data_IF_786709499184
#
_entry.id   IF_786709499184
#
_cell.length_a   1.000
_cell.length_b   1.000
_cell.length_c   1.000
_cell.angle_alpha   90.00
_cell.angle_beta   90.00
_cell.angle_gamma   90.00
#
_symmetry.space_group_name_H-M   'P 1'
#
loop_
_entity.id
_entity.type
_entity.pdbx_description
1 polymer ?
#
# COMPACT_ATOMS: atom_id res chain seq x y z
N UNK A 1 -11.79 -0.42 7.53
CA UNK A 1 -10.33 -1.33 7.47
C UNK A 1 -9.35 -1.69 6.14
N UNK A 2 -8.61 -0.91 6.13
CA UNK A 2 -8.21 -1.14 4.84
C UNK A 2 -7.19 -2.18 4.97
N UNK A 3 -6.36 -2.26 6.49
CA UNK A 3 -5.44 -2.93 6.49
C UNK A 3 -5.84 -4.33 6.72
N UNK A 4 -6.91 -5.11 7.27
CA UNK A 4 -7.57 -5.70 7.33
C UNK A 4 -7.51 -6.89 6.04
N UNK A 5 -7.48 -6.09 5.18
CA UNK A 5 -7.16 -7.38 3.33
C UNK A 5 -5.95 -7.87 3.25
N UNK A 6 -4.69 -6.99 4.26
CA UNK A 6 -3.28 -7.39 4.22
C UNK A 6 -2.89 -8.73 5.37
N UNK A 7 -3.61 -8.97 5.93
CA UNK A 7 -3.64 -9.82 6.68
C UNK A 7 -3.36 -11.11 6.78
N UNK A 8 -2.14 -11.63 7.24
CA UNK A 8 -1.77 -12.97 6.96
C UNK A 8 -1.23 -12.98 5.72
N UNK A 9 -1.01 -12.42 4.76
CA UNK A 9 0.02 -11.74 3.42
C UNK A 9 1.58 -11.80 4.16
N UNK A 10 2.50 -11.84 2.92
CA UNK A 10 3.70 -11.89 3.27
C UNK A 10 4.30 -10.73 2.71
N UNK A 11 5.22 -10.04 3.52
CA UNK A 11 5.66 -9.00 2.80
C UNK A 11 6.65 -9.27 1.50
N UNK A 12 6.21 -8.10 0.41
CA UNK A 12 6.78 -8.55 -0.76
C UNK A 12 7.61 -7.15 -1.42
N UNK A 13 8.50 -7.28 -1.63
CA UNK A 13 9.53 -6.25 -2.87
C UNK A 13 9.50 -6.50 -3.80
N UNK A 14 10.42 -5.69 -4.99
CA UNK A 14 10.42 -5.79 -6.12
C UNK A 14 11.26 -6.71 -6.76
N UNK A 15 12.00 -7.36 -5.85
CA UNK A 15 12.97 -8.60 -5.95
C UNK A 15 12.71 -9.95 -5.37
N UNK A 16 11.84 -9.96 -4.34
CA UNK A 16 11.29 -11.13 -3.16
C UNK A 16 9.31 -11.16 -2.98
N UNK A 17 8.77 -12.00 -3.05
CA UNK A 17 7.90 -12.86 -2.74
C UNK A 17 7.02 -12.14 -3.96
N UNK A 18 5.83 -11.54 -3.34
CA UNK A 18 4.53 -11.39 -4.99
C UNK A 18 5.22 -9.77 -5.81
N UNK A 19 6.01 -10.58 -6.64
CA UNK A 19 7.26 -9.33 -6.98
C UNK A 19 6.61 -8.75 -7.90
N UNK A 20 5.55 -9.26 -8.82
CA UNK A 20 4.39 -9.09 -9.85
C UNK A 20 3.78 -7.63 -9.43
N UNK A 21 3.45 -7.87 -8.46
CA UNK A 21 2.49 -7.00 -7.93
C UNK A 21 3.41 -5.52 -7.48
N UNK A 22 4.82 -5.66 -6.39
CA UNK A 22 5.62 -4.92 -6.07
C UNK A 22 6.17 -3.92 -7.20
N UNK A 23 6.47 -4.80 -8.58
CA UNK A 23 6.97 -3.79 -9.57
C UNK A 23 5.59 -3.07 -9.81
N UNK A 24 4.71 -3.65 -10.29
CA UNK A 24 3.50 -2.64 -10.25
C UNK A 24 3.16 -1.76 -10.00
N UNK A 25 2.89 -1.64 -8.41
CA UNK A 25 2.74 -0.91 -7.65
C UNK A 25 3.92 0.44 -7.38
N UNK A 26 5.05 -0.22 -7.45
CA UNK A 26 6.34 0.54 -6.83
C UNK A 26 6.32 1.04 -5.48
N UNK A 27 6.05 -0.16 -4.82
CA UNK A 27 6.65 -0.26 -3.57
C UNK A 27 6.58 -1.41 -2.41
N UNK A 28 6.97 -1.52 -1.44
CA UNK A 28 7.21 -2.64 -0.46
C UNK A 28 5.77 -2.98 0.47
N UNK A 29 5.11 -3.98 0.30
CA UNK A 29 4.10 -4.31 1.06
C UNK A 29 3.60 -5.11 1.25
N UNK A 30 2.48 -5.67 2.22
CA UNK A 30 2.56 -6.89 2.64
C UNK A 30 0.83 -7.03 1.47
N UNK A 31 1.00 -7.28 0.03
CA UNK A 31 0.09 -7.37 -0.78
C UNK A 31 -0.62 -8.91 -0.75
N UNK A 32 -1.80 -8.45 -0.92
CA UNK A 32 -2.80 -9.64 -1.05
C UNK A 32 -2.68 -9.93 -2.39
N UNK A 33 -3.26 -10.79 -3.12
CA UNK A 33 -3.45 -11.59 -4.50
C UNK A 33 -4.34 -10.48 -5.58
N UNK A 34 -5.59 -9.97 -5.17
CA UNK A 34 -6.40 -9.36 -5.94
C UNK A 34 -6.48 -8.28 -6.17
N UNK A 35 -6.63 -7.47 -4.98
CA UNK A 35 -6.08 -5.56 -5.14
C UNK A 35 -4.80 -4.85 -4.01
N UNK A 36 -5.45 -4.22 -3.77
CA UNK A 36 -4.46 -3.05 -2.93
C UNK A 36 -5.18 -2.07 -2.29
N UNK A 37 -5.90 -2.32 -1.22
CA UNK A 37 -6.70 -1.32 -0.35
C UNK A 37 -6.18 -0.19 0.74
N UNK A 38 -5.08 -0.12 0.98
CA UNK A 38 -4.13 0.50 0.86
C UNK A 38 -2.86 0.29 0.75
N UNK A 39 -1.73 1.38 0.17
CA UNK A 39 -0.24 1.33 -0.22
C UNK A 39 0.25 2.03 0.43
N UNK A 40 1.09 2.42 1.69
CA UNK A 40 1.67 3.64 2.47
C UNK A 40 2.74 3.79 2.00
N UNK A 41 3.66 2.70 1.40
CA UNK A 41 4.87 2.61 0.89
C UNK A 41 4.48 2.96 -0.76
N UNK A 42 3.84 3.71 -1.31
CA UNK A 42 3.77 4.35 -2.71
C UNK A 42 4.39 5.37 -2.82
N UNK A 43 4.51 5.75 -4.02
CA UNK A 43 4.79 6.91 -4.77
C UNK A 43 4.04 8.04 -4.57
N UNK A 44 5.15 8.97 -3.64
CA UNK A 44 4.56 10.11 -3.27
C UNK A 44 4.13 11.17 -5.06
N UNK A 45 3.22 11.14 -5.23
CA UNK A 45 2.84 11.90 -6.31
C UNK A 45 1.38 12.81 -6.46
N UNK A 46 1.94 14.20 -5.61
CA UNK A 46 0.67 14.95 -5.19
C UNK A 46 0.16 15.22 -6.61
N UNK A 47 -1.43 15.13 -5.81
CA UNK A 47 -2.47 15.15 -7.33
C UNK A 47 -2.86 13.80 -8.20
N UNK A 48 -2.12 13.33 -7.70
CA UNK A 48 -2.08 11.47 -8.93
C UNK A 48 -3.53 10.89 -8.00
N UNK A 49 -4.21 10.26 -8.35
CA UNK A 49 -5.19 9.12 -8.06
C UNK A 49 -4.44 8.11 -8.92
N UNK A 50 -3.95 7.79 -8.12
CA UNK A 50 -3.55 6.25 -8.78
C UNK A 50 -3.05 5.06 -7.89
N UNK A 51 -3.68 3.71 -7.66
CA UNK A 51 -3.21 2.81 -6.92
C UNK A 51 -1.35 2.30 -6.58
N UNK A 52 -0.80 3.08 -7.38
CA UNK A 52 0.70 3.25 -7.10
C UNK A 52 1.26 4.48 -5.96
N UNK A 53 0.39 5.31 -5.99
CA UNK A 53 0.68 6.14 -4.93
C UNK A 53 0.28 5.71 -3.40
N UNK A 54 0.70 6.94 -2.52
CA UNK A 54 0.42 6.63 -1.10
C UNK A 54 -0.48 6.96 -1.17
N UNK A 55 -1.50 6.01 -0.56
CA UNK A 55 -2.87 6.07 -0.40
C UNK A 55 -3.98 5.01 0.29
N UNK A 56 -5.10 5.43 0.48
CA UNK A 56 -6.16 4.58 1.64
C UNK A 56 -7.19 4.47 0.87
N UNK A 57 -8.03 3.66 0.19
CA UNK A 57 -8.63 3.26 -0.66
C UNK A 57 -10.48 3.89 0.20
N UNK A 58 -10.53 3.26 1.11
CA UNK A 58 -11.89 3.49 1.99
C UNK A 58 -12.10 4.89 2.38
N UNK A 59 -11.25 5.95 2.02
CA UNK A 59 -11.19 7.23 2.89
C UNK A 59 -10.94 7.79 1.72
N UNK A 60 -10.38 8.31 0.46
CA UNK A 60 -9.74 8.81 -0.59
C UNK A 60 -9.64 7.77 -1.73
N UNK A 61 -9.80 6.99 -1.94
CA UNK A 61 -9.66 5.94 -2.41
C UNK A 61 -8.00 5.78 -3.35
N UNK A 62 -7.87 6.30 -4.34
CA UNK A 62 -6.20 6.27 -4.52
C UNK A 62 -5.65 7.66 -4.83
N UNK A 63 -6.37 8.33 -4.14
CA UNK A 63 -5.51 9.93 -3.90
C UNK A 63 -4.54 9.81 -3.30
N UNK A 64 -3.43 10.59 -3.90
CA UNK A 64 -1.89 10.79 -2.98
C UNK A 64 -2.01 10.99 -2.06
N UNK A 65 -1.74 10.60 -0.52
CA UNK A 65 -1.57 11.50 1.06
C UNK A 65 -0.63 12.30 1.13
N UNK A 66 -0.91 13.55 1.76
CA UNK A 66 0.77 14.85 1.64
C UNK A 66 1.24 14.01 2.36
N UNK A 67 0.65 13.25 3.75
CA UNK A 67 1.51 12.65 4.78
C UNK A 67 0.92 10.93 5.19
N UNK A 68 1.40 10.19 5.72
CA UNK A 68 1.53 9.09 6.63
C UNK A 68 2.53 8.81 7.56
N UNK A 69 1.91 8.08 8.81
CA UNK A 69 2.46 7.51 9.88
C UNK A 69 2.37 5.99 10.09
N UNK A 70 2.95 5.34 10.12
CA UNK A 70 2.34 3.75 10.88
C UNK A 70 3.10 3.77 12.59
N UNK A 71 2.30 3.82 13.78
CA UNK A 71 3.25 4.34 14.80
C UNK A 71 2.38 3.01 15.54
N UNK A 72 2.92 2.04 16.74
CA UNK A 72 2.85 1.25 17.83
C UNK A 72 2.91 1.50 18.92
N UNK A 73 2.14 1.12 19.91
CA UNK A 73 2.07 1.45 21.25
C UNK A 73 1.89 -0.31 22.28
N UNK A 74 2.60 -0.21 22.83
CA UNK A 74 2.06 -1.61 23.75
C UNK A 74 0.53 -1.03 24.37
N UNK A 75 0.24 -2.75 24.54
CA UNK A 75 -1.26 -2.72 25.01
C UNK A 75 -1.58 -1.68 26.48
#
# INVERSE_FOLDING_TARGET
DAMRYQNNYAFSTKDKGNTEKAQRLKGGWWYEDSTVFCHLNGVYEPGTNDAQTVNWYPWREHENLASVEIKVRPK
#
